data_IF_096212887660
#
_entry.id   IF_096212887660
#
_cell.length_a   1.000
_cell.length_b   1.000
_cell.length_c   1.000
_cell.angle_alpha   90.00
_cell.angle_beta   90.00
_cell.angle_gamma   90.00
#
_symmetry.space_group_name_H-M   'P 1'
#
loop_
_entity.id
_entity.type
_entity.pdbx_description
1 polymer ?
#
# COMPACT_ATOMS: atom_id res chain seq x y z
N UNK A 1 11.06 -6.74 2.97
CA UNK A 1 10.96 -6.37 1.25
C UNK A 1 10.34 -4.99 1.50
N UNK A 2 11.09 -4.22 0.48
CA UNK A 2 10.29 -3.21 -0.02
C UNK A 2 10.54 -2.95 -1.43
N UNK A 3 8.99 -2.26 -1.90
CA UNK A 3 8.46 -2.59 -3.77
C UNK A 3 7.21 -1.85 -3.59
N UNK A 4 7.38 -0.88 -4.62
CA UNK A 4 6.20 -0.48 -5.35
C UNK A 4 5.19 -1.28 -5.63
N UNK A 5 4.69 -3.05 -5.25
CA UNK A 5 4.31 -3.91 -5.77
C UNK A 5 3.24 -3.58 -6.65
N UNK A 6 3.47 -4.15 -8.42
CA UNK A 6 2.62 -3.66 -9.25
C UNK A 6 1.98 -4.30 -9.85
N UNK A 7 -0.10 -4.56 -8.92
CA UNK A 7 -0.84 -5.73 -9.36
C UNK A 7 -0.49 -6.05 -10.74
N UNK A 8 -0.40 -4.79 -11.44
CA UNK A 8 -0.59 -4.85 -12.71
C UNK A 8 0.03 -5.70 -13.48
N UNK A 9 1.46 -5.77 -13.40
CA UNK A 9 2.22 -7.34 -13.59
C UNK A 9 1.97 -8.51 -13.09
N UNK A 10 1.44 -9.74 -13.29
CA UNK A 10 1.05 -10.97 -12.48
C UNK A 10 2.59 -11.49 -12.01
N UNK A 11 3.89 -11.03 -12.07
CA UNK A 11 4.88 -11.21 -11.58
C UNK A 11 5.12 -11.32 -10.04
N UNK A 12 4.26 -10.09 -9.35
CA UNK A 12 4.32 -9.92 -7.88
C UNK A 12 3.53 -10.91 -7.55
N UNK A 13 2.22 -10.15 -7.70
CA UNK A 13 1.03 -11.70 -7.38
C UNK A 13 1.39 -13.59 -7.70
N UNK A 14 2.09 -13.59 -8.94
CA UNK A 14 3.33 -14.65 -8.57
C UNK A 14 4.02 -15.54 -7.68
N UNK A 15 4.96 -14.05 -7.42
CA UNK A 15 5.60 -14.78 -6.31
C UNK A 15 5.11 -14.31 -4.80
N UNK A 16 4.14 -14.24 -4.40
CA UNK A 16 3.52 -13.97 -3.22
C UNK A 16 2.66 -15.48 -3.40
N UNK A 17 2.08 -15.47 -4.49
CA UNK A 17 1.47 -17.38 -4.68
C UNK A 17 1.93 -17.92 -4.50
N UNK A 18 3.56 -18.28 -5.08
CA UNK A 18 5.01 -19.14 -4.62
C UNK A 18 5.19 -19.17 -2.98
N UNK A 19 5.63 -18.25 -2.69
CA UNK A 19 5.70 -17.66 -1.15
C UNK A 19 4.60 -18.76 -0.20
N UNK A 20 2.89 -18.32 -0.51
CA UNK A 20 2.15 -19.09 -0.09
C UNK A 20 2.06 -20.43 -0.33
N UNK A 21 2.35 -21.27 -1.42
CA UNK A 21 2.32 -22.32 -1.49
C UNK A 21 3.83 -22.92 -0.47
N UNK A 22 4.74 -22.77 -0.11
CA UNK A 22 5.90 -23.16 -0.28
C UNK A 22 6.36 -22.78 1.20
N UNK A 23 5.34 -22.24 1.75
CA UNK A 23 5.41 -21.17 3.32
C UNK A 23 4.36 -21.50 4.27
N UNK A 24 3.50 -22.05 3.30
CA UNK A 24 2.10 -22.13 3.98
C UNK A 24 1.86 -20.54 4.51
N UNK A 25 1.59 -19.60 3.83
CA UNK A 25 1.55 -18.43 4.28
C UNK A 25 0.32 -18.23 4.53
N UNK A 26 -0.48 -17.26 5.32
CA UNK A 26 -1.71 -16.20 5.43
C UNK A 26 -1.66 -14.84 5.04
N UNK A 27 -1.74 -14.51 3.89
CA UNK A 27 -1.19 -13.13 3.13
C UNK A 27 -2.68 -12.22 3.99
N UNK A 28 -2.32 -11.24 4.61
CA UNK A 28 -2.98 -10.08 5.49
C UNK A 28 -2.80 -8.98 4.21
N UNK A 29 -3.20 -7.89 3.85
CA UNK A 29 -3.01 -6.89 3.60
C UNK A 29 -4.21 -5.50 3.64
N UNK A 30 -3.41 -4.97 4.11
CA UNK A 30 -4.17 -2.97 4.60
C UNK A 30 -3.11 -2.02 3.36
N UNK A 31 -4.93 -2.29 2.57
CA UNK A 31 -4.37 -0.98 1.36
C UNK A 31 -4.98 0.32 1.36
N UNK A 32 -4.06 1.00 1.46
CA UNK A 32 -4.37 2.72 1.75
C UNK A 32 -4.19 3.27 0.35
N UNK A 33 -5.83 3.92 -0.03
CA UNK A 33 -6.53 4.40 -1.23
C UNK A 33 -6.30 5.98 -0.63
N UNK A 34 -6.60 7.41 -1.30
CA UNK A 34 -6.57 8.18 -1.31
C UNK A 34 -6.91 9.44 -2.24
N UNK A 35 -7.59 10.27 -1.86
CA UNK A 35 -8.05 10.70 -3.06
C UNK A 35 -6.37 11.94 -3.66
N UNK A 36 -6.79 12.00 -5.26
CA UNK A 36 -5.91 12.50 -5.94
C UNK A 36 -5.09 13.56 -5.68
N UNK A 37 -5.83 15.11 -5.27
CA UNK A 37 -5.51 15.99 -5.22
C UNK A 37 -4.60 16.05 -3.88
N UNK A 38 -5.34 15.52 -2.65
CA UNK A 38 -4.77 15.34 -1.53
C UNK A 38 -3.52 14.39 -1.63
N UNK A 39 -3.25 13.33 -2.18
CA UNK A 39 -2.16 12.92 -2.02
C UNK A 39 -1.10 13.59 -2.74
N UNK A 40 -1.57 14.18 -3.86
CA UNK A 40 -0.31 15.31 -4.79
C UNK A 40 0.09 16.06 -3.88
N UNK A 41 -0.49 16.99 -2.97
CA UNK A 41 -0.84 18.38 -2.40
C UNK A 41 0.58 17.87 -1.09
N UNK A 42 0.02 16.30 -0.60
CA UNK A 42 0.92 15.48 0.43
C UNK A 42 2.64 15.22 -0.21
N UNK A 43 2.42 14.79 -1.24
CA UNK A 43 3.89 14.77 -1.74
C UNK A 43 4.92 15.99 -2.17
N UNK A 44 4.16 16.68 -2.73
CA UNK A 44 4.81 17.94 -2.45
C UNK A 44 5.15 18.31 -1.38
N UNK A 45 4.68 18.52 -0.66
CA UNK A 45 5.03 19.07 1.31
C UNK A 45 6.07 18.21 1.42
N UNK A 46 5.81 16.95 1.24
CA UNK A 46 7.17 16.20 1.65
C UNK A 46 8.94 16.17 0.94
N UNK A 47 8.23 16.01 -0.23
CA UNK A 47 9.03 16.75 -1.16
C UNK A 47 10.32 17.75 -0.95
N UNK A 48 9.27 19.28 -0.21
CA UNK A 48 9.21 20.60 -0.21
C UNK A 48 9.92 20.34 1.70
N UNK A 49 9.71 19.75 2.26
CA UNK A 49 10.24 19.57 3.54
C UNK A 49 11.53 19.72 4.24
N UNK A 50 12.63 18.78 3.10
CA UNK A 50 13.93 18.63 3.23
C UNK A 50 13.89 16.99 4.35
N UNK A 51 13.08 16.76 4.96
CA UNK A 51 12.99 15.82 5.65
C UNK A 51 13.12 14.24 4.82
N UNK A 52 13.26 14.12 3.99
CA UNK A 52 13.11 13.14 3.08
C UNK A 52 14.74 12.46 3.15
N UNK A 53 15.49 11.05 3.00
CA UNK A 53 16.52 11.00 2.42
C UNK A 53 16.91 11.55 1.19
N UNK A 54 17.99 11.92 0.92
CA UNK A 54 18.56 12.53 -0.37
C UNK A 54 18.54 11.83 -1.11
N UNK A 55 18.78 10.02 -0.94
CA UNK A 55 18.44 9.16 -1.69
C UNK A 55 17.27 9.33 -2.78
N UNK A 56 16.31 9.53 -2.08
CA UNK A 56 14.73 9.54 -3.02
C UNK A 56 15.38 11.37 -3.50
N UNK A 57 15.22 10.95 -5.24
CA UNK A 57 15.34 12.35 -6.13
C UNK A 57 14.04 12.96 -6.39
N UNK A 58 13.01 12.94 -5.56
CA UNK A 58 11.61 13.46 -5.21
C UNK A 58 11.42 14.43 -6.60
N UNK A 59 12.58 15.75 -6.07
CA UNK A 59 12.26 16.73 -6.76
C UNK A 59 11.94 16.92 -8.14
N UNK A 60 12.67 15.71 -8.89
CA UNK A 60 12.49 15.49 -10.19
C UNK A 60 11.20 14.70 -10.56
N UNK A 61 10.73 14.06 -9.75
CA UNK A 61 9.67 13.33 -9.68
C UNK A 61 7.95 13.34 -9.50
N UNK A 62 8.10 14.98 -9.25
CA UNK A 62 6.42 15.22 -9.40
C UNK A 62 5.73 14.96 -10.43
N UNK A 63 6.21 15.52 -11.69
CA UNK A 63 5.60 15.07 -12.95
C UNK A 63 5.24 13.59 -13.30
N UNK A 64 6.14 12.80 -13.21
CA UNK A 64 6.14 11.32 -13.60
C UNK A 64 5.23 10.95 -11.98
N UNK A 65 5.41 11.12 -11.19
CA UNK A 65 4.20 10.90 -9.95
C UNK A 65 2.80 10.92 -10.40
N UNK A 66 2.63 12.30 -10.70
CA UNK A 66 1.51 12.39 -11.25
C UNK A 66 0.69 11.64 -12.34
N UNK A 67 2.06 11.27 -13.28
CA UNK A 67 1.35 10.21 -14.43
C UNK A 67 1.09 9.02 -14.38
N UNK A 68 1.97 8.51 -13.28
CA UNK A 68 1.44 7.09 -12.68
C UNK A 68 0.50 6.62 -11.53
N UNK A 69 0.12 7.75 -10.99
CA UNK A 69 -1.15 7.58 -9.98
C UNK A 69 -2.47 6.98 -10.78
N UNK A 70 -2.49 7.42 -12.43
CA UNK A 70 -3.74 7.38 -13.16
C UNK A 70 -3.87 6.27 -14.43
N UNK A 71 -2.79 5.27 -13.68
CA UNK A 71 -3.06 3.70 -14.24
C UNK A 71 -3.09 2.61 -13.98
N UNK A 72 -3.66 2.88 -12.45
CA UNK A 72 -3.87 1.63 -11.74
C UNK A 72 -2.90 0.80 -11.23
N UNK A 73 -1.74 1.42 -11.60
CA UNK A 73 -0.63 0.66 -11.19
C UNK A 73 -0.48 0.58 -9.39
N UNK A 74 -1.32 0.64 -8.34
CA UNK A 74 -1.33 0.58 -6.73
C UNK A 74 -2.64 0.04 -6.12
N UNK A 75 -3.16 -0.95 -7.16
CA UNK A 75 -4.34 -1.96 -6.59
C UNK A 75 -4.22 -2.50 -5.62
N UNK A 76 -4.90 -3.44 -5.10
CA UNK A 76 -4.66 -4.19 -4.09
C UNK A 76 -4.32 -5.71 -4.98
N UNK A 77 -3.02 -6.23 -4.23
CA UNK A 77 -2.96 -7.77 -4.86
C UNK A 77 -4.04 -8.95 -4.70
N UNK A 78 -3.95 -9.63 -5.65
CA UNK A 78 -4.92 -10.36 -6.24
C UNK A 78 -4.18 -12.03 -5.27
N UNK A 79 -3.17 -12.56 -4.78
CA UNK A 79 -2.38 -12.80 -4.06
C UNK A 79 -2.91 -13.21 -2.69
N UNK A 80 -3.24 -11.53 -1.89
CA UNK A 80 -3.69 -11.83 -0.99
C UNK A 80 -5.33 -12.66 -0.73
N UNK A 81 -4.64 -12.98 0.96
CA UNK A 81 -5.83 -13.76 1.53
C UNK A 81 -7.52 -12.70 2.15
N UNK A 82 -6.91 -11.69 2.45
CA UNK A 82 -7.92 -11.07 3.03
C UNK A 82 -7.06 -9.56 3.21
N UNK A 83 -7.89 -8.57 2.21
CA UNK A 83 -7.71 -7.29 2.43
C UNK A 83 -8.75 -5.80 2.86
N UNK A 84 -7.79 -5.32 3.69
CA UNK A 84 -9.09 -3.80 4.43
C UNK A 84 -8.61 -2.59 3.44
N UNK A 85 -9.40 -2.38 2.80
CA UNK A 85 -9.01 -1.28 2.03
C UNK A 85 -9.27 -0.02 3.33
N UNK A 86 -8.50 1.20 3.22
CA UNK A 86 -8.64 2.27 3.63
C UNK A 86 -8.28 3.42 3.34
N UNK A 87 -9.70 4.21 2.95
CA UNK A 87 -9.05 5.97 2.72
C UNK A 87 -8.46 6.49 3.71
N UNK A 88 -7.77 7.03 3.14
CA UNK A 88 -6.77 8.01 3.82
C UNK A 88 -6.98 9.57 3.39
N UNK A 89 -7.66 9.98 2.85
CA UNK A 89 -8.27 11.15 2.27
C UNK A 89 -8.01 12.30 3.54
N UNK A 90 -8.69 11.62 4.62
CA UNK A 90 -8.77 12.38 6.19
C UNK A 90 -8.93 11.40 7.04
N UNK A 91 -7.37 11.69 7.57
CA UNK A 91 -6.69 10.98 8.48
C UNK A 91 -7.44 10.30 10.01
N UNK A 92 -8.61 11.85 10.34
CA UNK A 92 -8.98 12.30 11.59
C UNK A 92 -10.69 10.96 11.13
N UNK A 93 -10.67 10.51 10.20
CA UNK A 93 -11.68 9.71 9.75
C UNK A 93 -11.45 8.01 9.89
N UNK A 94 -10.39 8.13 9.81
CA UNK A 94 -9.90 6.60 10.06
C UNK A 94 -10.41 6.10 11.38
N UNK A 95 -10.42 4.81 11.25
CA UNK A 95 -11.02 4.25 12.26
C UNK A 95 -10.21 2.81 12.94
N UNK A 96 -9.39 3.52 13.65
CA UNK A 96 -8.01 2.86 14.61
C UNK A 96 -8.71 1.35 14.82
N UNK A 97 -9.55 2.04 15.65
CA UNK A 97 -10.24 0.24 16.59
C UNK A 97 -10.67 -0.65 15.91
N UNK A 98 -11.40 -0.50 14.03
CA UNK A 98 -11.61 -1.63 13.09
C UNK A 98 -10.59 -1.75 12.57
N UNK A 99 -9.04 -1.17 12.54
CA UNK A 99 -8.11 -1.70 11.82
C UNK A 99 -7.23 -2.74 12.71
N UNK A 100 -7.66 -2.07 14.11
CA UNK A 100 -6.97 -3.51 15.12
C UNK A 100 -7.60 -4.48 14.77
N UNK A 101 -9.00 -4.43 15.29
CA UNK A 101 -9.85 -6.05 15.35
C UNK A 101 -9.39 -6.52 14.31
N UNK A 102 -9.64 -6.18 12.99
CA UNK A 102 -9.34 -6.84 11.43
C UNK A 102 -8.04 -7.73 11.75
N UNK A 103 -6.67 -6.57 11.76
CA UNK A 103 -5.55 -7.79 12.33
C UNK A 103 -5.55 -9.02 13.40
N UNK A 104 -6.34 -8.06 14.61
CA UNK A 104 -6.35 -9.32 15.49
C UNK A 104 -6.85 -10.45 14.93
N UNK A 105 -8.14 -10.20 14.36
CA UNK A 105 -9.03 -11.63 14.30
C UNK A 105 -8.32 -12.82 13.22
N UNK A 106 -7.19 -11.99 12.16
CA UNK A 106 -6.78 -12.73 11.36
C UNK A 106 -5.31 -13.39 12.02
N UNK A 107 -4.69 -12.78 13.08
CA UNK A 107 -3.87 -12.94 13.64
C UNK A 107 -4.31 -14.46 14.64
N UNK A 108 -5.57 -14.41 15.41
CA UNK A 108 -6.40 -15.43 16.46
C UNK A 108 -6.72 -16.24 15.04
N UNK A 109 -6.95 -16.65 14.36
CA UNK A 109 -7.61 -17.23 12.94
C UNK A 109 -6.38 -18.70 12.82
N UNK A 110 -4.93 -17.59 12.83
CA UNK A 110 -3.71 -18.55 12.14
C UNK A 110 -2.77 -18.96 13.41
N UNK A 111 -3.29 -18.69 14.47
CA UNK A 111 -2.52 -19.01 15.81
C UNK A 111 -3.38 -20.54 15.99
N UNK A 112 -3.93 -21.36 15.85
CA UNK A 112 -4.57 -22.81 15.53
C UNK A 112 -3.88 -23.66 15.30
#
# INVERSE_FOLDING_TARGET
>A
MESNFQPRFDFDNFKFLEFKKKYHLYLLQIHCSCDREVLLQRFKVRSESGEKHPGHVDRSNYQEFEMTLSQGDYEALEASDRVLEIDTTDFNQIDDETLFEFIEQVYLMCKK
#
